data_IF_743970356504
#
_entry.id   IF_743970356504
#
_cell.length_a   1.000
_cell.length_b   1.000
_cell.length_c   1.000
_cell.angle_alpha   90.00
_cell.angle_beta   90.00
_cell.angle_gamma   90.00
#
_symmetry.space_group_name_H-M   'P 1'
#
loop_
_entity.id
_entity.type
_entity.pdbx_description
1 polymer ?
#
# COMPACT_ATOMS: atom_id res chain seq x y z
N UNK A 1 9.11 -4.97 -4.31
CA UNK A 1 9.26 -3.92 -5.67
C UNK A 1 10.14 -1.91 -5.25
N UNK A 2 11.04 -2.00 -5.71
CA UNK A 2 11.77 -0.85 -5.37
C UNK A 2 11.27 0.29 -6.62
N UNK A 3 11.67 1.64 -6.19
CA UNK A 3 11.32 2.63 -6.23
C UNK A 3 11.71 2.67 -8.47
N UNK A 4 12.93 1.91 -8.58
CA UNK A 4 13.32 1.99 -10.25
C UNK A 4 12.59 1.12 -10.72
N UNK A 5 11.71 0.06 -10.77
CA UNK A 5 10.65 -0.06 -11.13
C UNK A 5 9.35 0.63 -11.59
N UNK A 6 9.12 1.28 -10.24
CA UNK A 6 8.08 1.88 -11.08
C UNK A 6 8.59 3.20 -12.19
N UNK A 7 9.76 3.97 -11.80
CA UNK A 7 10.15 4.68 -12.87
C UNK A 7 10.37 4.07 -13.91
N UNK A 8 11.06 2.71 -14.34
CA UNK A 8 11.03 2.33 -15.48
C UNK A 8 9.43 1.68 -15.85
N UNK A 9 7.92 1.79 -15.39
CA UNK A 9 7.02 1.46 -15.79
C UNK A 9 6.31 2.93 -15.99
N UNK A 10 6.74 4.15 -15.33
CA UNK A 10 6.57 5.45 -15.43
C UNK A 10 6.99 5.63 -17.25
N UNK A 11 8.30 5.32 -17.68
CA UNK A 11 8.71 5.37 -18.92
C UNK A 11 7.95 4.59 -19.93
N UNK A 12 8.32 3.55 -19.79
CA UNK A 12 7.02 2.96 -21.03
C UNK A 12 5.92 3.26 -21.19
N UNK A 13 5.29 3.37 -20.09
CA UNK A 13 3.80 4.26 -20.13
C UNK A 13 3.84 5.68 -20.74
N UNK A 14 4.52 5.96 -20.50
CA UNK A 14 4.86 8.18 -21.34
C UNK A 14 4.45 8.35 -20.09
N UNK A 15 4.35 8.03 -18.73
CA UNK A 15 4.08 8.90 -17.65
C UNK A 15 4.87 9.82 -16.66
N UNK A 16 4.77 10.74 -15.84
CA UNK A 16 5.44 11.38 -15.24
C UNK A 16 5.84 10.76 -14.17
N UNK A 17 7.22 10.31 -13.85
CA UNK A 17 7.96 9.49 -13.26
C UNK A 17 7.99 9.56 -11.44
N UNK A 18 7.79 10.96 -11.21
CA UNK A 18 7.73 11.70 -10.22
C UNK A 18 5.90 11.52 -9.42
N UNK A 19 5.36 11.81 -10.07
CA UNK A 19 3.86 11.56 -10.47
C UNK A 19 3.47 9.87 -9.42
N UNK A 20 4.13 9.13 -10.82
CA UNK A 20 4.09 7.79 -10.20
C UNK A 20 4.49 7.21 -8.97
N UNK A 21 5.90 7.86 -8.85
CA UNK A 21 6.47 7.45 -7.28
C UNK A 21 5.94 7.73 -6.17
N UNK A 22 4.90 9.07 -6.59
CA UNK A 22 4.04 9.63 -5.19
C UNK A 22 2.92 9.26 -4.97
N UNK A 23 1.75 8.85 -6.17
CA UNK A 23 1.00 7.68 -6.13
C UNK A 23 1.19 6.33 -5.36
N UNK A 24 2.11 5.84 -5.35
CA UNK A 24 2.57 4.72 -5.00
C UNK A 24 3.04 4.90 -3.54
N UNK A 25 3.14 6.04 -3.71
CA UNK A 25 3.47 6.44 -1.78
C UNK A 25 2.58 6.49 -0.98
N UNK A 26 1.57 7.33 -1.87
CA UNK A 26 0.14 7.61 -1.18
C UNK A 26 -0.35 6.59 -1.13
N UNK A 27 -0.18 5.45 -2.11
CA UNK A 27 -1.44 3.94 -1.90
C UNK A 27 -0.74 3.28 -0.24
N UNK A 28 0.50 3.43 -0.27
CA UNK A 28 1.04 2.74 0.26
C UNK A 28 0.82 2.99 2.15
N UNK A 29 0.85 4.16 2.10
CA UNK A 29 0.42 5.49 3.46
C UNK A 29 -1.16 4.96 3.49
N UNK A 30 -1.73 5.34 2.92
CA UNK A 30 -3.45 4.93 3.23
C UNK A 30 -3.93 3.71 3.13
N UNK A 31 -3.65 2.54 2.56
CA UNK A 31 -3.79 0.98 2.50
C UNK A 31 -4.16 0.64 3.75
N UNK A 32 -3.51 0.93 4.81
CA UNK A 32 -3.49 0.20 6.68
C UNK A 32 -4.93 1.55 6.73
N UNK A 33 -4.89 2.53 6.68
CA UNK A 33 -6.32 3.07 7.48
C UNK A 33 -7.63 2.60 6.80
N UNK A 34 -7.34 2.45 5.05
CA UNK A 34 -8.47 1.59 4.21
C UNK A 34 -9.01 0.48 5.22
N UNK A 35 -8.03 -0.25 5.06
CA UNK A 35 -7.67 -1.82 6.01
C UNK A 35 -8.63 -1.97 6.77
N UNK A 36 -8.24 -0.76 7.76
CA UNK A 36 -9.02 -1.17 9.10
C UNK A 36 -10.51 -0.86 9.21
N UNK A 37 -10.25 0.56 8.39
CA UNK A 37 -12.30 1.14 8.19
C UNK A 37 -12.71 0.07 7.53
N UNK A 38 -12.47 -1.04 6.32
CA UNK A 38 -12.69 -2.21 5.73
C UNK A 38 -13.28 -3.61 7.15
N UNK A 39 -12.03 -3.35 8.05
CA UNK A 39 -12.10 -4.68 8.91
C UNK A 39 -13.19 -4.45 9.95
N UNK A 40 -13.19 -2.87 10.28
CA UNK A 40 -14.22 -2.43 11.09
C UNK A 40 -16.06 -2.24 10.63
N UNK A 41 -16.16 -2.85 9.28
CA UNK A 41 -17.47 -3.36 8.99
C UNK A 41 -18.57 -3.87 9.68
N UNK A 42 -19.67 -3.52 10.10
CA UNK A 42 -20.47 -4.30 10.87
C UNK A 42 -20.66 -5.43 10.00
N UNK A 43 -20.38 -5.49 8.90
CA UNK A 43 -21.06 -7.33 7.88
C UNK A 43 -19.42 -8.17 8.26
N UNK A 44 -18.63 -7.55 8.19
CA UNK A 44 -17.20 -8.41 8.83
C UNK A 44 -17.17 -8.71 9.82
N UNK A 45 -17.51 -7.84 10.73
CA UNK A 45 -17.13 -8.26 12.19
C UNK A 45 -18.38 -8.91 12.88
N UNK A 46 -19.47 -9.07 11.72
CA UNK A 46 -20.55 -9.90 12.29
C UNK A 46 -20.09 -12.12 11.97
N UNK A 47 -19.26 -11.97 10.72
CA UNK A 47 -18.38 -13.21 10.87
C UNK A 47 -17.68 -13.70 11.86
N UNK A 48 -17.54 -12.78 13.02
CA UNK A 48 -16.42 -13.62 14.04
C UNK A 48 -15.72 -14.05 14.21
N UNK A 49 -14.77 -13.48 13.51
CA UNK A 49 -13.29 -14.03 13.03
C UNK A 49 -12.11 -13.39 13.19
N UNK A 50 -11.14 -14.01 13.29
CA UNK A 50 -9.84 -13.19 13.68
C UNK A 50 -9.01 -12.97 12.53
N UNK A 51 -9.90 -13.54 11.25
CA UNK A 51 -8.48 -13.33 9.70
C UNK A 51 -9.11 -11.76 9.80
N UNK A 52 -9.89 -10.31 9.70
CA UNK A 52 -9.85 -9.53 9.60
C UNK A 52 -8.63 -9.23 9.79
N UNK A 53 -8.27 -8.98 11.25
CA UNK A 53 -7.63 -8.22 12.08
C UNK A 53 -5.79 -8.45 11.74
N UNK A 54 -5.60 -10.31 11.42
CA UNK A 54 -4.84 -10.58 10.70
C UNK A 54 -4.13 -9.87 9.58
N UNK A 55 -5.39 -9.60 8.38
CA UNK A 55 -4.98 -9.11 7.03
C UNK A 55 -4.94 -7.42 7.54
N UNK A 56 -5.13 -6.64 8.39
CA UNK A 56 -5.37 -5.18 8.82
C UNK A 56 -2.98 -5.11 8.70
N UNK A 57 -2.55 -6.42 10.21
CA UNK A 57 -1.62 -6.16 10.24
C UNK A 57 -0.44 -6.65 9.23
N UNK A 58 -0.80 -7.60 8.49
CA UNK A 58 -0.12 -8.05 6.97
C UNK A 58 -0.19 -7.11 6.03
N UNK A 59 -1.08 -5.92 5.98
CA UNK A 59 -1.17 -4.79 4.85
C UNK A 59 -0.31 -3.95 5.40
N UNK A 60 -0.63 -3.78 6.86
CA UNK A 60 0.37 -2.39 7.49
C UNK A 60 1.71 -2.80 7.48
N UNK A 61 2.53 -3.75 7.62
CA UNK A 61 3.96 -4.54 7.72
C UNK A 61 4.22 -4.15 5.99
N UNK A 62 3.28 -5.00 5.01
CA UNK A 62 3.43 -4.68 3.45
C UNK A 62 3.83 -3.58 3.43
N UNK A 63 2.61 -2.49 3.47
CA UNK A 63 2.69 -0.91 3.27
C UNK A 63 4.09 -0.08 3.70
N UNK A 64 4.24 -0.54 5.45
CA UNK A 64 5.18 0.18 5.72
C UNK A 64 6.80 -0.44 4.52
N UNK A 65 6.99 -1.57 4.35
CA UNK A 65 8.00 -2.23 3.67
C UNK A 65 8.18 -1.63 2.20
N UNK A 66 6.37 -1.27 1.43
CA UNK A 66 6.67 -0.51 0.39
C UNK A 66 6.87 0.92 0.40
N UNK A 67 6.63 1.42 1.49
CA UNK A 67 7.23 2.99 1.71
C UNK A 67 8.15 3.07 1.92
N UNK A 68 8.89 1.95 2.58
CA UNK A 68 10.30 2.29 2.89
C UNK A 68 11.00 2.46 1.35
N UNK A 69 10.89 1.26 0.63
CA UNK A 69 11.39 0.89 -0.64
C UNK A 69 11.34 2.04 -1.61
N UNK A 70 10.32 2.70 -1.65
CA UNK A 70 10.04 4.26 -2.10
C UNK A 70 10.68 5.10 -1.44
N UNK A 71 11.31 5.23 -0.36
CA UNK A 71 12.18 6.39 -0.05
C UNK A 71 13.80 6.09 0.34
N UNK A 72 14.11 5.19 -0.30
CA UNK A 72 15.73 4.35 -0.23
C UNK A 72 16.39 4.29 -1.46
N UNK A 73 15.78 5.67 -2.51
CA UNK A 73 16.67 5.74 -4.26
C UNK A 73 18.00 6.35 -3.81
N UNK A 74 18.96 6.17 -3.42
CA UNK A 74 20.38 6.51 -3.48
C UNK A 74 21.01 5.94 -4.49
#
# INVERSE_FOLDING_TARGET
MRREHWERLAAKCKLDRDDVVDLVRIVAEQTPSEMAAAAADPQVVALDSTIPERLVSLVEDRATECARRMRLAS
#
